data_IF_372369977271
#
_entry.id   IF_372369977271
#
_cell.length_a   1.000
_cell.length_b   1.000
_cell.length_c   1.000
_cell.angle_alpha   90.00
_cell.angle_beta   90.00
_cell.angle_gamma   90.00
#
_symmetry.space_group_name_H-M   'P 1'
#
loop_
_entity.id
_entity.type
_entity.pdbx_description
1 polymer ?
#
# COMPACT_ATOMS: atom_id res chain seq x y z
N UNK A 1 10.09 -2.93 5.49
CA UNK A 1 8.77 -2.80 5.19
C UNK A 1 8.74 -2.23 3.80
N UNK A 2 7.41 -3.36 3.16
CA UNK A 2 7.30 -3.73 1.85
C UNK A 2 6.00 -3.30 1.49
N UNK A 3 5.59 -2.87 0.56
CA UNK A 3 4.02 -2.06 0.01
C UNK A 3 4.01 -1.89 -1.59
N UNK A 4 2.86 -2.03 -1.97
CA UNK A 4 2.41 -1.74 -2.93
C UNK A 4 1.16 -1.60 -3.37
N UNK A 5 1.08 -0.77 -4.30
CA UNK A 5 0.41 -0.10 -4.31
C UNK A 5 0.00 -0.01 -5.95
N UNK A 6 -1.53 -0.03 -6.60
CA UNK A 6 -2.06 -0.07 -7.59
C UNK A 6 -1.54 1.16 -8.88
N UNK A 7 -2.04 0.92 -9.68
CA UNK A 7 -2.55 2.26 -10.42
C UNK A 7 -3.15 3.29 -10.36
N UNK A 8 -3.83 2.86 -10.05
CA UNK A 8 -4.74 4.01 -8.95
C UNK A 8 -4.33 4.77 -7.65
N UNK A 9 -3.42 3.66 -7.37
CA UNK A 9 -2.93 4.24 -6.17
C UNK A 9 -3.56 3.57 -4.94
N UNK A 10 -4.39 2.48 -5.17
CA UNK A 10 -4.88 1.84 -3.97
C UNK A 10 -4.11 0.75 -3.28
N UNK A 11 -3.83 0.46 -2.00
CA UNK A 11 -2.54 -0.23 -1.20
C UNK A 11 -3.37 -2.18 -2.19
N UNK A 12 -2.58 -2.18 -2.24
CA UNK A 12 -2.41 -3.98 -3.08
C UNK A 12 -2.35 -4.53 -2.16
N UNK A 13 -0.72 -4.23 -1.32
CA UNK A 13 -0.52 -5.48 0.06
C UNK A 13 0.65 -4.46 0.98
N UNK A 14 0.81 -5.21 2.16
CA UNK A 14 1.80 -4.42 2.54
C UNK A 14 2.47 -5.72 4.02
N UNK A 15 3.50 -6.18 3.76
CA UNK A 15 4.68 -6.95 4.50
C UNK A 15 5.43 -6.16 5.32
N UNK A 16 4.99 -6.08 6.34
CA UNK A 16 6.50 -5.70 7.16
C UNK A 16 7.40 -6.97 7.63
N UNK A 17 8.73 -6.54 7.18
CA UNK A 17 9.84 -7.57 7.53
C UNK A 17 10.75 -6.39 8.15
N UNK A 18 11.73 -7.08 9.37
CA UNK A 18 12.63 -7.04 9.60
C UNK A 18 14.20 -6.64 9.11
N UNK A 19 14.06 -7.79 7.73
CA UNK A 19 15.26 -7.14 7.06
C UNK A 19 14.47 -7.35 5.60
N UNK A 20 15.56 -6.54 4.77
CA UNK A 20 15.61 -6.28 3.76
C UNK A 20 16.30 -7.23 2.58
N UNK A 21 15.78 -7.88 2.56
CA UNK A 21 16.87 -9.29 1.83
C UNK A 21 15.67 -10.00 0.29
N UNK A 22 16.46 -11.04 -0.43
CA UNK A 22 15.45 -11.89 -1.56
C UNK A 22 14.36 -12.62 -0.92
N UNK A 23 14.74 -12.91 0.64
CA UNK A 23 13.51 -13.82 0.74
C UNK A 23 12.17 -13.08 1.43
N UNK A 24 12.30 -12.03 2.13
CA UNK A 24 11.35 -10.49 1.97
C UNK A 24 10.55 -10.65 1.18
N UNK A 25 11.59 -9.73 -0.27
CA UNK A 25 11.05 -9.57 -0.90
C UNK A 25 10.50 -10.64 -1.94
N UNK A 26 10.87 -11.81 -1.94
CA UNK A 26 9.78 -13.18 -2.65
C UNK A 26 8.25 -12.91 -1.37
N UNK A 27 8.61 -13.08 -0.82
CA UNK A 27 7.68 -13.60 0.77
C UNK A 27 6.55 -12.20 -0.02
N UNK A 28 6.65 -11.18 -0.27
CA UNK A 28 6.00 -10.22 -0.30
C UNK A 28 5.40 -9.75 -1.57
N UNK A 29 6.27 -10.44 -2.99
CA UNK A 29 5.25 -10.59 -3.96
C UNK A 29 4.84 -11.80 -4.25
N UNK A 30 4.95 -12.93 -3.42
CA UNK A 30 3.89 -13.68 -3.48
C UNK A 30 2.64 -13.51 -2.80
N UNK A 31 2.60 -13.22 -1.52
CA UNK A 31 1.56 -12.53 -0.61
C UNK A 31 0.75 -11.48 -1.95
N UNK A 32 1.47 -10.42 -2.09
CA UNK A 32 0.68 -9.46 -3.27
C UNK A 32 -0.30 -10.19 -4.37
N UNK A 33 0.70 -11.18 -5.20
CA UNK A 33 -0.20 -12.10 -5.63
C UNK A 33 -1.15 -12.85 -5.58
N UNK A 34 -1.16 -13.39 -4.11
CA UNK A 34 -2.42 -14.26 -3.93
C UNK A 34 -3.32 -13.48 -3.19
N UNK A 35 -3.12 -12.37 -2.86
CA UNK A 35 -3.97 -11.33 -2.28
C UNK A 35 -5.34 -10.45 -3.58
N UNK A 36 -3.93 -10.47 -4.23
CA UNK A 36 -5.27 -9.94 -6.05
C UNK A 36 -5.64 -11.14 -6.59
N UNK A 37 -4.81 -12.12 -7.02
CA UNK A 37 -5.53 -13.60 -8.02
C UNK A 37 -4.67 -13.03 -9.31
N UNK A 38 -4.14 -12.00 -9.15
CA UNK A 38 -3.56 -11.33 -10.47
C UNK A 38 -1.89 -11.26 -10.33
N UNK A 39 -1.14 -11.64 -11.44
CA UNK A 39 0.01 -11.43 -12.56
C UNK A 39 -0.54 -9.92 -12.73
N UNK A 40 0.76 -9.22 -12.66
CA UNK A 40 0.48 -7.53 -13.43
C UNK A 40 1.31 -7.54 -15.05
N UNK A 41 1.04 -6.59 -15.23
CA UNK A 41 2.07 -7.09 -16.58
C UNK A 41 2.95 -6.21 -16.23
N UNK A 42 3.35 -5.54 -15.64
CA UNK A 42 4.00 -4.47 -15.25
C UNK A 42 4.22 -4.09 -13.73
N UNK A 43 5.82 -4.30 -13.37
CA UNK A 43 5.90 -3.55 -11.56
C UNK A 43 7.14 -2.63 -11.65
N UNK A 44 6.57 -1.47 -10.69
CA UNK A 44 7.82 -0.21 -10.89
C UNK A 44 8.16 0.02 -9.37
N UNK A 45 9.35 -0.45 -9.42
CA UNK A 45 10.60 -0.29 -8.13
C UNK A 45 11.32 0.52 -7.43
N UNK A 46 11.52 1.27 -6.55
CA UNK A 46 13.05 1.78 -6.00
C UNK A 46 14.41 1.44 -6.62
N UNK A 47 14.81 0.67 -7.20
CA UNK A 47 16.01 -0.23 -7.87
C UNK A 47 16.45 -1.34 -6.73
N UNK A 48 15.81 -1.55 -5.41
CA UNK A 48 16.93 -2.47 -4.55
C UNK A 48 17.28 -3.85 -5.52
N UNK A 49 18.45 -4.43 -5.12
CA UNK A 49 19.09 -5.17 -5.93
C UNK A 49 17.86 -6.99 -5.46
N UNK A 50 17.25 -7.15 -4.42
CA UNK A 50 16.67 -8.22 -4.58
C UNK A 50 15.18 -8.20 -5.20
N UNK A 51 14.78 -7.22 -5.55
CA UNK A 51 13.60 -6.70 -7.13
C UNK A 51 13.52 -7.62 -8.03
N UNK A 52 14.36 -7.48 -8.77
CA UNK A 52 14.30 -8.31 -10.57
C UNK A 52 14.23 -9.46 -10.15
N UNK A 53 15.28 -10.05 -9.21
CA UNK A 53 15.14 -12.00 -9.06
C UNK A 53 13.84 -12.41 -8.24
N UNK A 54 13.30 -11.32 -7.53
CA UNK A 54 12.20 -11.69 -6.74
C UNK A 54 10.92 -11.62 -7.48
N UNK A 55 11.13 -10.39 -8.36
CA UNK A 55 9.81 -10.34 -9.26
C UNK A 55 9.64 -11.87 -10.60
N UNK A 56 10.83 -11.90 -10.80
CA UNK A 56 11.05 -12.89 -12.01
C UNK A 56 10.51 -14.46 -10.99
N UNK A 57 10.84 -14.75 -10.17
CA UNK A 57 10.53 -16.34 -9.65
C UNK A 57 8.94 -16.13 -8.97
N UNK A 58 8.51 -14.78 -8.79
CA UNK A 58 7.09 -15.07 -8.06
C UNK A 58 6.26 -14.95 -8.96
N UNK A 59 6.28 -13.38 -9.80
CA UNK A 59 5.07 -13.31 -10.69
C UNK A 59 5.67 -13.61 -12.06
N UNK A 60 6.98 -14.09 -12.22
CA UNK A 60 7.20 -14.65 -14.15
C UNK A 60 7.81 -13.94 -14.63
N UNK A 61 8.46 -14.74 -15.45
CA UNK A 61 9.53 -14.11 -16.44
C UNK A 61 8.65 -13.15 -17.34
N UNK A 62 7.46 -12.99 -17.73
CA UNK A 62 6.38 -11.87 -18.62
C UNK A 62 6.66 -10.45 -17.67
N UNK A 63 6.68 -10.43 -16.73
CA UNK A 63 6.25 -9.23 -15.82
C UNK A 63 7.83 -8.19 -16.02
N UNK A 64 6.97 -6.96 -16.79
CA UNK A 64 8.52 -5.95 -17.16
C UNK A 64 8.67 -5.35 -15.66
N UNK A 65 9.75 -5.62 -15.51
CA UNK A 65 10.32 -4.50 -14.30
C UNK A 65 10.85 -3.24 -14.84
N UNK A 66 10.49 -2.27 -13.90
CA UNK A 66 11.21 -0.89 -14.38
C UNK A 66 11.33 -0.36 -13.07
N UNK A 67 12.78 0.18 -12.80
CA UNK A 67 13.23 0.60 -12.20
C UNK A 67 12.87 2.42 -12.38
N UNK A 68 12.29 2.84 -11.27
CA UNK A 68 12.18 4.78 -11.20
C UNK A 68 11.97 5.21 -9.65
N UNK A 69 13.26 6.07 -9.51
CA UNK A 69 13.03 6.54 -8.19
C UNK A 69 11.69 8.20 -7.82
N UNK A 70 11.63 8.30 -9.15
CA UNK A 70 10.30 9.21 -9.50
C UNK A 70 9.19 9.40 -9.30
N UNK A 71 8.75 8.24 -9.88
CA UNK A 71 7.66 7.50 -9.98
C UNK A 71 6.40 6.93 -8.96
N UNK A 72 7.52 6.50 -7.65
CA UNK A 72 7.92 6.36 -6.45
C UNK A 72 7.07 7.90 -5.30
N UNK A 73 6.87 9.18 -6.08
CA UNK A 73 6.16 10.06 -5.22
C UNK A 73 4.44 9.63 -4.41
N UNK A 74 4.07 8.65 -5.38
CA UNK A 74 2.91 8.16 -4.53
C UNK A 74 2.96 7.23 -2.91
N UNK A 75 3.96 6.56 -3.17
CA UNK A 75 4.14 5.51 -2.15
C UNK A 75 4.83 6.03 -0.90
N UNK A 76 5.78 7.38 -1.91
CA UNK A 76 6.47 8.20 -0.73
C UNK A 76 5.59 8.78 0.32
N UNK A 77 4.57 9.20 -0.57
CA UNK A 77 3.70 10.25 0.22
C UNK A 77 2.55 9.65 1.29
N UNK A 78 2.41 8.03 1.15
CA UNK A 78 1.98 7.19 1.74
C UNK A 78 2.91 6.99 2.90
N UNK A 79 4.10 6.66 3.18
CA UNK A 79 5.26 6.41 4.07
C UNK A 79 5.06 7.76 4.70
N UNK A 80 5.24 9.05 4.45
CA UNK A 80 4.33 10.47 5.14
C UNK A 80 3.84 10.19 5.98
N UNK A 81 2.64 9.88 5.69
CA UNK A 81 1.00 10.19 6.27
C UNK A 81 1.08 8.82 7.27
N UNK A 82 1.90 7.78 7.42
CA UNK A 82 2.83 6.56 8.37
C UNK A 82 3.63 7.46 9.29
N UNK A 83 4.80 7.62 8.86
CA UNK A 83 5.24 8.70 9.67
C UNK A 83 5.20 9.94 10.53
N UNK A 84 3.38 10.71 9.93
CA UNK A 84 3.35 11.54 10.94
C UNK A 84 2.91 11.13 12.06
N UNK A 85 2.00 9.96 11.84
CA UNK A 85 1.66 9.16 12.97
C UNK A 85 2.45 8.39 13.98
N UNK A 86 3.51 7.77 13.38
CA UNK A 86 3.98 7.01 13.93
C UNK A 86 5.09 8.32 15.49
N UNK A 87 5.30 9.09 14.43
CA UNK A 87 6.28 10.24 15.02
C UNK A 87 6.22 10.80 16.54
N UNK A 88 4.90 11.08 17.41
CA UNK A 88 4.35 11.82 18.97
C UNK A 88 4.47 10.36 19.22
N UNK A 89 4.13 9.21 18.95
CA UNK A 89 4.54 7.70 19.90
C UNK A 89 5.64 7.38 19.74
N UNK A 90 6.74 7.77 19.52
CA UNK A 90 8.43 7.96 19.64
C UNK A 90 8.68 6.83 19.34
N UNK A 91 7.92 6.18 17.78
CA UNK A 91 8.18 4.38 17.04
C UNK A 91 7.35 3.74 18.14
N UNK A 92 7.35 2.84 17.39
CA UNK A 92 7.16 1.43 17.86
C UNK A 92 7.97 0.45 18.59
N UNK A 93 7.26 -0.22 19.71
CA UNK A 93 7.38 -0.97 20.94
C UNK A 93 8.22 -1.98 20.59
N UNK A 94 7.76 -2.92 19.54
CA UNK A 94 7.68 -4.01 18.79
C UNK A 94 7.13 -4.69 17.33
N UNK A 95 8.06 -5.13 16.69
CA UNK A 95 7.33 -5.52 15.14
C UNK A 95 5.50 -5.77 15.41
N UNK A 96 5.09 -5.85 15.82
CA UNK A 96 3.54 -7.13 15.52
C UNK A 96 2.95 -5.69 16.04
N UNK A 97 3.00 -5.05 16.91
CA UNK A 97 2.53 -3.62 16.82
C UNK A 97 2.71 -2.86 16.13
N UNK A 98 4.03 -2.61 15.29
CA UNK A 98 4.38 -1.88 14.04
C UNK A 98 3.15 -2.61 12.84
N UNK A 99 3.54 -3.67 12.20
CA UNK A 99 2.64 -4.34 11.67
C UNK A 99 0.80 -4.21 11.49
N UNK A 100 0.79 -4.59 12.91
CA UNK A 100 -0.65 -4.44 13.02
C UNK A 100 -1.62 -2.75 12.90
N UNK A 101 -0.55 -1.69 13.69
CA UNK A 101 -1.21 -0.07 13.10
C UNK A 101 -0.25 -0.25 11.27
N UNK A 102 0.50 -0.46 10.46
CA UNK A 102 0.58 -0.22 9.31
C UNK A 102 -0.73 -0.68 9.02
N UNK A 103 -1.42 -2.08 9.07
CA UNK A 103 -2.56 -2.91 8.40
C UNK A 103 -3.77 -2.10 8.77
N UNK A 104 -3.86 -1.31 9.76
CA UNK A 104 -4.94 -1.18 9.99
C UNK A 104 -5.22 0.72 9.32
N UNK A 105 -3.56 1.32 9.54
CA UNK A 105 -4.04 2.44 8.69
C UNK A 105 -3.91 2.41 7.87
N UNK A 106 -3.71 1.13 6.47
CA UNK A 106 -3.69 1.17 5.24
C UNK A 106 -5.54 0.78 5.09
N UNK A 107 -5.84 -0.08 5.74
CA UNK A 107 -7.63 -0.14 5.59
C UNK A 107 -8.43 1.17 5.41
N UNK A 108 -8.61 1.87 7.00
CA UNK A 108 -8.92 2.87 6.89
C UNK A 108 -8.51 4.17 5.69
N UNK A 109 -7.39 3.78 5.14
CA UNK A 109 -6.51 5.25 4.15
C UNK A 109 -7.51 4.26 2.87
N UNK A 110 -7.50 2.93 2.51
CA UNK A 110 -8.26 2.34 1.53
C UNK A 110 -9.46 2.49 1.29
N UNK A 111 -10.53 2.67 2.66
CA UNK A 111 -11.74 2.97 3.04
C UNK A 111 -12.25 4.48 2.58
N UNK A 112 -11.17 5.36 2.94
CA UNK A 112 -11.34 7.06 3.02
C UNK A 112 -11.21 6.97 1.35
N UNK A 113 -10.33 6.55 0.81
CA UNK A 113 -10.03 7.33 -0.34
C UNK A 113 -11.07 6.75 -1.62
N UNK A 114 -11.06 8.33 -2.12
CA UNK A 114 -11.78 8.37 -3.56
C UNK A 114 -10.88 7.67 -4.12
N UNK A 115 -11.82 6.54 -5.11
CA UNK A 115 -11.65 6.08 -6.51
C UNK A 115 -12.31 7.25 -7.92
N UNK A 116 -10.66 8.03 -8.14
CA UNK A 116 -10.92 8.14 -9.65
C UNK A 116 -10.27 7.69 -10.50
N UNK A 117 -10.86 7.66 -11.42
CA UNK A 117 -10.76 7.24 -12.77
C UNK A 117 -9.17 8.13 -12.93
N UNK A 118 -8.49 7.66 -13.93
CA UNK A 118 -7.37 8.39 -14.65
C UNK A 118 -7.76 9.54 -15.59
N UNK A 119 -7.50 10.72 -14.52
CA UNK A 119 -7.73 11.93 -15.06
C UNK A 119 -9.67 12.57 -15.22
N UNK A 120 -9.94 11.89 -14.11
CA UNK A 120 -11.12 12.37 -13.44
C UNK A 120 -11.03 13.31 -12.46
N UNK A 121 -11.38 14.67 -12.30
CA UNK A 121 -11.14 15.81 -11.50
C UNK A 121 -12.71 15.26 -10.54
N UNK A 122 -12.84 14.78 -9.56
CA UNK A 122 -13.78 15.22 -8.56
C UNK A 122 -14.14 16.32 -8.21
N UNK A 123 -15.31 17.18 -8.01
CA UNK A 123 -15.30 18.13 -7.57
C UNK A 123 -14.98 18.01 -5.96
N UNK A 124 -14.80 19.04 -5.07
CA UNK A 124 -14.62 19.04 -3.62
C UNK A 124 -16.01 18.90 -2.90
N UNK A 125 -17.07 19.75 -2.98
CA UNK A 125 -17.62 19.53 -1.82
C UNK A 125 -18.68 17.65 -2.57
N UNK A 126 -18.29 16.82 -3.77
CA UNK A 126 -18.46 15.64 -3.73
C UNK A 126 -17.54 14.85 -3.19
N UNK A 127 -16.59 15.18 -3.30
CA UNK A 127 -15.33 14.68 -2.17
C UNK A 127 -15.85 14.51 -1.16
N UNK A 128 -16.32 15.81 -0.17
CA UNK A 128 -16.64 15.52 1.25
C UNK A 128 -18.00 14.84 1.42
N UNK A 129 -18.78 15.22 0.92
CA UNK A 129 -20.00 14.15 0.56
C UNK A 129 -20.19 13.28 0.96
N UNK A 130 -19.24 12.01 -0.56
CA UNK A 130 -18.27 10.86 0.05
C UNK A 130 -17.77 10.49 1.30
N UNK A 131 -17.05 11.31 1.49
CA UNK A 131 -16.32 11.43 3.03
C UNK A 131 -16.93 11.17 4.33
N UNK A 132 -17.97 12.39 3.90
CA UNK A 132 -19.33 12.28 5.26
C UNK A 132 -19.96 11.08 5.14
N UNK A 133 -20.51 9.91 3.88
CA UNK A 133 -21.20 9.20 4.02
C UNK A 133 -20.30 7.95 4.38
N UNK A 134 -19.21 7.59 4.46
CA UNK A 134 -17.68 6.88 4.89
C UNK A 134 -18.03 6.63 6.22
N UNK A 135 -17.51 7.67 6.52
CA UNK A 135 -17.50 8.44 8.29
C UNK A 135 -18.93 7.97 8.94
N UNK A 136 -19.77 8.35 8.47
CA UNK A 136 -21.21 7.31 9.00
C UNK A 136 -21.35 6.08 9.10
N UNK A 137 -20.98 5.29 7.77
CA UNK A 137 -21.01 3.95 7.85
C UNK A 137 -19.96 3.57 8.37
N UNK A 138 -18.48 4.11 9.14
CA UNK A 138 -17.82 3.39 9.50
C UNK A 138 -18.46 3.73 11.23
N UNK A 139 -18.84 4.93 11.22
CA UNK A 139 -18.98 4.79 13.03
C UNK A 139 -20.56 4.26 13.49
N UNK A 140 -21.63 3.75 12.45
CA UNK A 140 -22.60 2.63 12.31
C UNK A 140 -21.95 1.07 12.95
N UNK A 141 -20.54 0.69 11.95
CA UNK A 141 -20.24 -0.60 11.98
C UNK A 141 -19.49 -0.49 13.44
N UNK A 142 -18.89 0.60 14.22
CA UNK A 142 -17.99 0.40 15.21
C UNK A 142 -19.25 0.52 16.24
N UNK A 143 -20.62 0.96 16.01
CA UNK A 143 -21.53 1.16 17.27
C UNK A 143 -22.52 -0.44 16.94
N UNK A 144 -22.10 -1.21 16.10
CA UNK A 144 -23.04 -2.64 16.01
C UNK A 144 -21.87 -3.66 16.57
N UNK A 145 -20.59 -3.45 16.75
CA UNK A 145 -19.52 -4.14 16.75
C UNK A 145 -19.73 -3.97 18.67
#
# INVERSE_FOLDING_TARGET
>A
MYRAIDRNGTLVDVLFSEHRDMAAAQAFFRSAKAVTGITPDRVTTDGHDSYPRAIRTELGKNVRHRTSAYLNNRLEQDHRGIKGRYRPMRGFKCPRSAARFCRAYDELRNFFRLRSRHHQHVPADRQRLLHLRRTVTALAILQAA
#
